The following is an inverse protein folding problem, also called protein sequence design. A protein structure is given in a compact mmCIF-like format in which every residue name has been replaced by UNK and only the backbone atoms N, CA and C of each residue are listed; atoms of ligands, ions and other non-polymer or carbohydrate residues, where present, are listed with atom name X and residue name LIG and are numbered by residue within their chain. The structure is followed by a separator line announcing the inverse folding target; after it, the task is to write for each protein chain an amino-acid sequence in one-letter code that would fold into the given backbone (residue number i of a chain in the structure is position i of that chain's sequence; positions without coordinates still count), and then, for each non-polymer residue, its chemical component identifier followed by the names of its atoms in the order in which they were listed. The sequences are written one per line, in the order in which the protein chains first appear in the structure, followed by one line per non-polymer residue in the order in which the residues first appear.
data_IF_613392224592
#
_entry.id   IF_613392224592
#
_cell.length_a   1.000
_cell.length_b   1.000
_cell.length_c   1.000
_cell.angle_alpha   90.00
_cell.angle_beta   90.00
_cell.angle_gamma   90.00
#
_symmetry.space_group_name_H-M   'P 1'
#
loop_
_entity.id
_entity.type
_entity.pdbx_description
1 polymer ?
#
# COMPACT_ATOMS: atom_id res chain seq x y z
N UNK A 1 -4.93 -52.08 -8.54
CA UNK A 1 -3.40 -51.55 -9.13
C UNK A 1 -2.78 -52.18 -8.18
N UNK A 2 -1.97 -52.93 -9.38
CA UNK A 2 -0.54 -53.91 -8.91
C UNK A 2 0.53 -52.71 -7.48
N UNK A 3 1.00 -53.28 -6.90
CA UNK A 3 2.25 -52.03 -6.02
C UNK A 3 3.32 -51.82 -7.18
N UNK A 4 3.61 -52.73 -7.68
CA UNK A 4 4.94 -52.14 -9.06
C UNK A 4 4.09 -51.30 -9.53
N UNK A 5 3.25 -51.18 -10.62
CA UNK A 5 2.61 -50.33 -11.78
C UNK A 5 1.95 -48.83 -10.79
N UNK A 6 1.82 -49.12 -9.59
CA UNK A 6 1.51 -47.55 -8.74
C UNK A 6 3.05 -46.76 -8.49
N UNK A 7 3.93 -47.78 -8.48
CA UNK A 7 5.63 -47.05 -8.17
C UNK A 7 5.93 -45.76 -9.71
N UNK A 8 5.76 -47.05 -10.65
CA UNK A 8 5.70 -46.49 -12.01
C UNK A 8 5.12 -45.09 -12.39
N UNK A 9 3.50 -45.26 -12.00
CA UNK A 9 2.98 -43.96 -11.86
C UNK A 9 3.81 -42.76 -11.11
N UNK A 10 4.17 -43.09 -9.72
CA UNK A 10 5.08 -42.16 -9.31
C UNK A 10 6.24 -41.43 -9.80
N UNK A 11 6.85 -42.49 -10.20
CA UNK A 11 7.91 -42.28 -11.03
C UNK A 11 7.67 -40.79 -12.05
N UNK A 12 6.61 -41.55 -13.70
CA UNK A 12 6.75 -40.56 -14.17
C UNK A 12 5.96 -38.97 -13.63
N UNK A 13 4.99 -39.32 -12.50
CA UNK A 13 4.81 -37.62 -11.77
C UNK A 13 5.41 -37.13 -11.62
N UNK A 14 6.98 -37.56 -10.86
CA UNK A 14 7.75 -37.02 -10.21
C UNK A 14 8.47 -36.40 -11.65
N UNK A 15 9.27 -37.24 -12.82
CA UNK A 15 9.59 -36.68 -13.93
C UNK A 15 8.77 -35.16 -14.41
N UNK A 16 7.72 -35.19 -14.80
CA UNK A 16 6.64 -34.73 -15.37
C UNK A 16 6.79 -33.17 -14.52
N UNK A 17 6.42 -33.43 -12.90
CA UNK A 17 6.65 -32.02 -12.08
C UNK A 17 8.06 -31.53 -12.52
N UNK A 18 9.15 -32.20 -12.31
CA UNK A 18 10.41 -31.78 -11.86
C UNK A 18 10.29 -30.73 -14.06
N UNK A 19 9.75 -31.18 -14.95
CA UNK A 19 9.80 -30.34 -15.90
C UNK A 19 8.95 -29.12 -16.13
N UNK A 20 7.58 -29.09 -15.14
CA UNK A 20 7.14 -28.03 -14.87
C UNK A 20 7.68 -27.58 -13.76
N UNK A 21 8.66 -27.61 -13.13
CA UNK A 21 9.27 -27.01 -12.07
C UNK A 21 10.00 -26.22 -12.23
N UNK A 22 11.19 -26.72 -13.46
CA UNK A 22 11.82 -25.80 -14.44
C UNK A 22 11.58 -24.43 -15.21
N UNK A 23 10.33 -24.77 -15.85
CA UNK A 23 9.50 -24.08 -16.18
C UNK A 23 8.88 -22.87 -15.37
N UNK A 24 8.24 -23.31 -14.17
CA UNK A 24 7.83 -22.45 -13.22
C UNK A 24 9.35 -21.38 -12.90
N UNK A 25 10.54 -21.96 -12.54
CA UNK A 25 11.57 -21.22 -12.13
C UNK A 25 12.03 -20.18 -13.72
N UNK A 26 12.08 -20.82 -14.40
CA UNK A 26 11.93 -19.93 -15.66
C UNK A 26 11.48 -18.74 -15.96
N UNK A 27 10.36 -18.65 -15.46
CA UNK A 27 9.33 -17.38 -15.53
C UNK A 27 8.95 -16.74 -14.43
N UNK A 28 9.12 -17.23 -13.48
CA UNK A 28 9.50 -16.11 -12.00
C UNK A 28 10.82 -15.57 -11.67
N UNK A 29 11.89 -16.39 -12.71
CA UNK A 29 13.57 -16.19 -12.45
C UNK A 29 13.31 -14.64 -13.38
N UNK A 30 12.34 -14.74 -14.54
CA UNK A 30 12.56 -13.57 -15.23
C UNK A 30 11.12 -12.48 -15.49
N UNK A 31 11.04 -12.80 -14.12
CA UNK A 31 8.92 -12.53 -13.85
C UNK A 31 8.49 -11.25 -14.71
N UNK A 32 9.05 -9.89 -14.74
CA UNK A 32 8.83 -9.03 -15.35
C UNK A 32 8.29 -9.21 -16.58
N UNK A 33 9.58 -9.70 -17.34
CA UNK A 33 9.57 -10.19 -18.71
C UNK A 33 8.15 -11.27 -18.92
N UNK A 34 8.14 -12.34 -18.24
CA UNK A 34 6.98 -13.12 -18.01
C UNK A 34 5.76 -12.12 -18.06
N UNK A 35 5.66 -11.41 -17.17
CA UNK A 35 4.29 -11.30 -16.89
C UNK A 35 3.81 -9.58 -18.49
N UNK A 36 4.74 -9.54 -18.99
CA UNK A 36 4.53 -9.02 -20.18
C UNK A 36 4.55 -9.71 -21.60
N UNK A 37 4.82 -10.73 -21.56
CA UNK A 37 4.30 -11.86 -22.54
C UNK A 37 3.44 -12.89 -22.07
N UNK A 38 2.38 -12.72 -22.56
CA UNK A 38 0.94 -13.57 -22.11
C UNK A 38 1.24 -15.48 -22.67
N UNK A 39 2.21 -15.46 -23.74
CA UNK A 39 2.54 -16.76 -23.65
C UNK A 39 3.46 -17.67 -23.02
N UNK A 40 4.29 -16.93 -22.23
CA UNK A 40 5.32 -16.88 -21.13
C UNK A 40 4.40 -17.65 -20.17
N UNK A 41 3.40 -16.41 -19.49
CA UNK A 41 2.74 -16.38 -18.72
C UNK A 41 1.47 -17.77 -18.43
N UNK A 42 0.92 -18.11 -19.71
CA UNK A 42 0.21 -18.50 -19.87
C UNK A 42 0.86 -20.40 -20.21
N UNK A 43 2.51 -20.44 -20.41
CA UNK A 43 3.01 -21.85 -20.61
C UNK A 43 2.97 -22.01 -18.88
N UNK A 44 3.35 -20.92 -18.06
CA UNK A 44 3.61 -21.42 -16.09
C UNK A 44 2.24 -21.70 -15.80
N UNK A 45 1.38 -21.00 -16.18
CA UNK A 45 0.10 -21.47 -15.65
C UNK A 45 -0.28 -22.79 -16.36
N UNK A 46 -0.08 -22.97 -17.31
CA UNK A 46 -0.43 -24.64 -17.84
C UNK A 46 0.67 -25.75 -16.76
N UNK A 47 1.87 -25.29 -16.61
CA UNK A 47 3.09 -26.56 -15.72
C UNK A 47 2.05 -26.44 -14.48
N UNK A 48 1.68 -25.38 -13.76
CA UNK A 48 0.84 -25.43 -12.29
C UNK A 48 -0.17 -26.07 -12.34
N UNK A 49 -1.31 -26.14 -13.39
CA UNK A 49 -2.03 -26.48 -13.40
C UNK A 49 -1.67 -28.12 -13.77
N UNK A 50 -1.51 -28.36 -14.24
CA UNK A 50 -1.06 -29.74 -14.43
C UNK A 50 -0.39 -30.37 -13.22
N UNK A 51 0.25 -29.90 -12.29
CA UNK A 51 1.34 -30.17 -11.68
C UNK A 51 0.29 -30.14 -10.34
N UNK A 52 -0.96 -29.35 -10.36
CA UNK A 52 -2.27 -29.42 -9.57
C UNK A 52 -2.80 -31.07 -9.59
N UNK A 53 -3.72 -31.14 -11.10
CA UNK A 53 -3.70 -32.19 -11.50
C UNK A 53 -3.31 -33.85 -11.44
N UNK A 54 -1.94 -33.49 -11.48
CA UNK A 54 -0.76 -35.12 -10.64
C UNK A 54 -1.26 -34.87 -9.34
N UNK A 55 -0.68 -34.01 -8.57
CA UNK A 55 -0.98 -34.21 -7.04
C UNK A 55 -2.38 -34.94 -6.76
N UNK A 56 -3.49 -34.03 -7.20
CA UNK A 56 -4.89 -34.60 -7.22
C UNK A 56 -4.90 -36.43 -7.18
N UNK A 57 -4.79 -36.62 -8.22
CA UNK A 57 -4.80 -38.02 -8.86
C UNK A 57 -3.99 -39.01 -8.33
N UNK A 58 -2.59 -38.40 -7.18
CA UNK A 58 -1.64 -39.77 -6.62
C UNK A 58 -2.24 -39.24 -5.41
N UNK A 59 -3.16 -38.38 -4.78
CA UNK A 59 -3.70 -38.02 -3.48
C UNK A 59 -3.03 -37.36 -2.70
N UNK A 60 -1.74 -36.65 -3.20
CA UNK A 60 -0.93 -35.65 -2.29
C UNK A 60 -1.97 -34.14 -2.04
N UNK A 61 -2.63 -34.44 -0.98
CA UNK A 61 -3.43 -33.12 -0.75
C UNK A 61 -3.14 -32.27 -0.57
N UNK A 62 -1.58 -32.05 0.38
CA UNK A 62 -1.38 -31.22 0.99
C UNK A 62 -0.19 -30.13 -0.04
N UNK A 63 0.10 -30.72 -1.13
CA UNK A 63 0.92 -30.29 -1.83
C UNK A 63 0.05 -29.89 -2.92
N UNK A 64 -1.15 -30.39 -3.50
CA UNK A 64 -2.32 -30.05 -4.18
C UNK A 64 -2.66 -28.54 -3.51
N UNK A 65 -3.04 -28.36 -2.42
CA UNK A 65 -3.33 -26.96 -1.58
C UNK A 65 -2.36 -26.19 -2.12
N UNK A 66 -0.96 -26.52 -2.27
CA UNK A 66 0.11 -25.35 -2.07
C UNK A 66 -0.01 -25.16 -3.17
N UNK A 67 0.13 -26.27 -4.52
CA UNK A 67 -0.17 -25.42 -6.17
C UNK A 67 -1.57 -25.07 -6.74
N UNK A 68 -2.29 -24.94 -5.64
CA UNK A 68 -3.47 -24.33 -6.08
C UNK A 68 -3.65 -22.97 -5.53
N UNK A 69 -2.97 -23.00 -4.52
CA UNK A 69 -2.92 -21.49 -3.69
C UNK A 69 -1.67 -20.72 -5.08
N UNK A 70 -0.78 -21.39 -5.12
CA UNK A 70 0.31 -20.86 -6.10
C UNK A 70 -0.78 -20.19 -7.58
N UNK A 71 -1.28 -21.54 -8.09
CA UNK A 71 -2.53 -20.70 -9.20
C UNK A 71 -2.71 -19.91 -9.01
N UNK A 72 -3.31 -19.85 -7.76
CA UNK A 72 -4.40 -18.49 -7.61
C UNK A 72 -3.62 -17.32 -7.59
N UNK A 73 -2.40 -17.27 -7.14
CA UNK A 73 -1.70 -15.96 -6.89
C UNK A 73 -1.19 -15.87 -8.35
N UNK A 74 -0.80 -16.76 -9.41
CA UNK A 74 -0.78 -16.82 -11.01
C UNK A 74 -1.96 -15.96 -11.36
N UNK A 75 -2.85 -16.38 -11.54
CA UNK A 75 -4.06 -15.45 -11.80
C UNK A 75 -4.17 -13.68 -11.66
N UNK A 76 -3.40 -13.48 -10.63
CA UNK A 76 -3.33 -12.00 -10.52
C UNK A 76 -2.31 -11.35 -11.22
N UNK A 77 -1.59 -12.40 -12.38
CA UNK A 77 -0.46 -11.79 -12.47
C UNK A 77 -0.55 -11.15 -14.35
N UNK A 78 -2.04 -11.67 -14.14
CA UNK A 78 -2.62 -11.17 -15.84
C UNK A 78 -3.21 -10.09 -15.93
N UNK A 79 -3.00 -9.19 -14.23
CA UNK A 79 -3.18 -7.81 -14.36
C UNK A 79 -1.72 -7.09 -14.22
N UNK A 80 -2.30 -6.00 -15.18
CA UNK A 80 -0.65 -4.89 -15.41
C UNK A 80 -0.04 -4.83 -14.29
N UNK A 81 1.08 -5.53 -13.96
CA UNK A 81 1.97 -5.51 -12.73
C UNK A 81 3.46 -4.85 -12.80
N UNK A 82 4.11 -3.85 -12.23
CA UNK A 82 5.16 -4.05 -12.37
C UNK A 82 5.83 -4.65 -11.19
N UNK A 83 6.76 -5.96 -11.64
CA UNK A 83 7.43 -6.99 -10.43
C UNK A 83 8.34 -6.00 -10.08
N UNK A 84 8.85 -6.33 -8.50
CA UNK A 84 9.42 -6.12 -7.70
C UNK A 84 9.98 -6.80 -6.93
N UNK A 85 11.57 -7.15 -6.67
CA UNK A 85 12.29 -7.97 -5.98
C UNK A 85 11.92 -8.86 -5.23
N UNK A 86 11.00 -8.28 -3.93
CA UNK A 86 10.04 -8.73 -3.45
C UNK A 86 9.11 -9.57 -3.73
N UNK A 87 8.30 -9.52 -4.90
CA UNK A 87 7.46 -10.47 -5.48
C UNK A 87 8.14 -11.76 -5.91
N UNK A 88 9.37 -11.60 -6.84
CA UNK A 88 9.90 -12.69 -7.35
C UNK A 88 10.19 -13.61 -6.12
N UNK A 89 11.04 -12.92 -5.18
CA UNK A 89 11.04 -13.49 -3.83
C UNK A 89 10.18 -14.49 -3.39
N UNK A 90 9.37 -13.59 -3.22
CA UNK A 90 8.19 -14.82 -2.55
C UNK A 90 7.14 -15.71 -3.75
N UNK A 91 7.31 -16.19 -4.80
CA UNK A 91 6.72 -16.61 -5.63
C UNK A 91 8.29 -18.10 -5.70
N UNK A 92 9.49 -17.29 -5.54
CA UNK A 92 10.60 -18.27 -5.60
C UNK A 92 10.19 -19.64 -3.77
N UNK A 93 9.91 -18.66 -3.12
CA UNK A 93 9.91 -19.54 -1.29
C UNK A 93 8.60 -19.92 -1.82
N UNK A 94 7.87 -19.72 -2.29
CA UNK A 94 6.72 -21.17 -2.40
C UNK A 94 7.04 -21.98 -3.51
N UNK A 95 7.91 -21.48 -4.66
CA UNK A 95 8.85 -22.87 -5.71
C UNK A 95 9.81 -23.72 -4.72
N UNK A 96 10.26 -23.12 -3.88
CA UNK A 96 11.08 -23.99 -3.11
C UNK A 96 10.50 -25.09 -2.43
N UNK A 97 9.73 -24.65 -1.67
CA UNK A 97 8.56 -25.82 -0.83
C UNK A 97 7.90 -26.82 -1.96
N UNK A 98 7.76 -26.56 -3.10
CA UNK A 98 6.77 -27.45 -3.79
C UNK A 98 8.10 -28.73 -4.26
N UNK A 99 9.33 -27.98 -5.10
CA UNK A 99 10.38 -28.25 -5.19
C UNK A 99 10.44 -29.47 -4.55
N UNK A 100 11.10 -29.34 -3.03
CA UNK A 100 11.21 -29.79 -2.00
C UNK A 100 10.42 -31.03 -1.79
N UNK A 101 9.08 -30.98 -1.71
CA UNK A 101 7.71 -31.97 -1.50
C UNK A 101 8.01 -32.78 -2.98
N UNK A 102 8.69 -32.18 -4.31
CA UNK A 102 8.83 -33.53 -5.37
C UNK A 102 9.84 -34.12 -5.38
N UNK A 103 10.65 -33.45 -4.48
CA UNK A 103 12.30 -34.51 -4.44
C UNK A 103 12.27 -35.16 -3.40
N UNK A 104 11.56 -35.04 -1.79
CA UNK A 104 10.97 -36.29 -1.25
C UNK A 104 10.30 -37.59 -1.86
N UNK A 105 9.59 -37.14 -2.47
CA UNK A 105 8.59 -38.15 -3.06
C UNK A 105 9.50 -39.42 -3.74
N UNK A 106 10.84 -39.13 -4.34
CA UNK A 106 11.76 -39.78 -4.90
C UNK A 106 12.51 -40.73 -3.71
N UNK A 107 12.72 -39.93 -2.69
CA UNK A 107 13.03 -41.12 -1.25
C UNK A 107 12.75 -42.30 -1.09
N UNK A 108 13.14 -43.07 -0.57
CA UNK A 108 12.71 -44.95 -0.38
C UNK A 108 11.53 -44.56 0.84
N UNK A 109 11.81 -43.49 1.76
CA UNK A 109 10.75 -43.46 2.42
C UNK A 109 10.02 -42.37 2.04
N UNK A 110 9.59 -41.55 1.21
CA UNK A 110 8.54 -40.79 0.46
C UNK A 110 8.13 -40.02 1.41
N UNK A 111 6.84 -38.82 0.82
CA UNK A 111 5.67 -38.23 2.17
C UNK A 111 5.35 -38.82 3.09
N UNK A 112 5.82 -38.63 3.91
CA UNK A 112 5.59 -38.81 5.43
C UNK A 112 4.68 -38.04 5.92
N UNK A 113 3.74 -37.89 6.39
CA UNK A 113 2.91 -36.68 7.26
C UNK A 113 3.79 -35.74 8.49
N UNK A 114 4.62 -36.43 8.92
CA UNK A 114 5.40 -35.60 9.59
C UNK A 114 6.77 -34.75 8.89
N UNK A 115 7.32 -35.47 7.64
CA UNK A 115 7.86 -34.43 6.75
C UNK A 115 7.60 -33.59 6.12
N UNK A 116 6.26 -33.78 5.17
CA UNK A 116 5.23 -32.67 5.36
C UNK A 116 4.90 -31.67 5.94
N UNK A 117 4.89 -31.84 7.01
CA UNK A 117 4.54 -30.91 8.52
C UNK A 117 5.98 -30.08 8.43
N UNK A 118 6.65 -30.76 8.56
CA UNK A 118 8.08 -29.92 8.67
C UNK A 118 8.37 -29.38 7.21
N UNK A 119 8.31 -29.38 5.88
CA UNK A 119 8.53 -28.64 5.10
C UNK A 119 7.23 -27.10 4.51
N UNK A 120 6.15 -27.60 5.26
CA UNK A 120 5.09 -26.83 4.94
C UNK A 120 4.76 -25.74 6.07
N UNK A 121 5.70 -25.78 7.41
CA UNK A 121 5.32 -24.75 8.44
C UNK A 121 5.20 -23.55 7.83
N UNK A 122 5.75 -22.64 7.40
CA UNK A 122 5.32 -21.13 7.21
C UNK A 122 4.70 -20.93 5.53
N UNK A 123 4.29 -21.97 4.74
CA UNK A 123 3.80 -21.53 3.49
C UNK A 123 2.94 -21.17 3.36
N UNK A 124 1.48 -20.84 4.55
CA UNK A 124 0.56 -20.75 4.36
C UNK A 124 1.08 -18.81 4.71
N UNK A 125 1.90 -18.99 5.80
CA UNK A 125 2.63 -17.70 5.81
C UNK A 125 2.49 -16.49 4.77
N UNK A 126 3.76 -17.27 3.80
CA UNK A 126 4.59 -16.78 2.61
C UNK A 126 2.88 -16.89 1.50
N UNK A 127 2.60 -17.55 1.66
CA UNK A 127 0.89 -17.36 0.62
C UNK A 127 0.11 -16.00 1.06
N UNK A 128 0.02 -15.93 2.14
CA UNK A 128 -0.62 -14.33 2.35
C UNK A 128 -0.23 -13.06 2.12
N UNK A 129 1.04 -13.54 2.44
CA UNK A 129 2.21 -12.12 2.06
C UNK A 129 2.25 -11.74 0.47
N UNK A 130 2.57 -13.30 0.20
CA UNK A 130 2.49 -12.89 -1.51
C UNK A 130 1.03 -12.05 -1.97
N UNK A 131 0.09 -13.20 -1.44
CA UNK A 131 -1.29 -12.24 -2.25
C UNK A 131 -1.72 -10.83 -1.94
N UNK A 132 -0.98 -10.33 -0.90
CA UNK A 132 -1.30 -8.93 -0.61
C UNK A 132 -0.35 -8.25 -1.34
N UNK A 133 0.79 -8.70 -1.29
CA UNK A 133 1.51 -7.84 -2.17
C UNK A 133 1.20 -7.89 -3.65
N UNK A 134 0.77 -8.68 -4.33
CA UNK A 134 -0.05 -8.64 -5.62
C UNK A 134 -0.69 -7.84 -5.68
N UNK A 135 -2.12 -8.08 -4.62
CA UNK A 135 -2.79 -7.01 -4.84
C UNK A 135 -2.61 -5.42 -4.30
N UNK A 136 -1.84 -5.34 -3.55
CA UNK A 136 -1.32 -4.30 -3.42
C UNK A 136 -0.62 -3.69 -4.90
N UNK A 137 0.32 -4.40 -5.57
CA UNK A 137 0.80 -3.82 -7.27
C UNK A 137 0.03 -4.00 -8.38
N UNK A 138 -1.18 -4.93 -8.30
CA UNK A 138 -2.42 -4.47 -9.05
C UNK A 138 -3.31 -2.95 -8.85
N UNK A 139 -3.28 -3.04 -7.78
CA UNK A 139 -4.16 -1.62 -7.40
C UNK A 139 -3.34 -0.10 -7.31
N UNK A 140 -1.92 -0.47 -7.37
CA UNK A 140 -0.78 0.85 -7.84
C UNK A 140 -0.53 0.80 -9.22
N UNK A 141 -1.40 -0.20 -10.02
CA UNK A 141 -0.95 -0.45 -11.51
C UNK A 141 -2.32 0.61 -11.93
N UNK A 142 -3.52 -0.16 -11.57
CA UNK A 142 -4.85 0.19 -11.57
C UNK A 142 -4.97 1.67 -11.46
N UNK A 143 -4.69 2.03 -10.24
CA UNK A 143 -4.33 3.49 -9.89
C UNK A 143 -3.83 4.21 -11.08
N UNK A 144 -2.68 3.75 -11.41
CA UNK A 144 -1.85 4.25 -12.33
C UNK A 144 -2.55 4.50 -13.51
N UNK A 145 -2.77 3.66 -14.29
CA UNK A 145 -3.86 3.45 -15.48
C UNK A 145 -5.14 4.25 -15.22
N UNK A 146 -6.18 4.19 -13.86
CA UNK A 146 -7.41 5.30 -13.67
C UNK A 146 -6.63 6.77 -13.84
N UNK A 147 -5.50 7.21 -13.29
CA UNK A 147 -5.38 8.31 -13.25
C UNK A 147 -4.94 8.85 -14.91
N UNK A 148 -3.92 7.96 -15.95
CA UNK A 148 -4.05 7.89 -17.13
C UNK A 148 -4.96 8.75 -18.16
N UNK A 149 -6.53 7.66 -17.21
CA UNK A 149 -8.14 7.99 -18.08
C UNK A 149 -8.79 9.16 -17.76
N UNK A 150 -8.29 9.52 -16.33
CA UNK A 150 -8.84 10.77 -15.77
C UNK A 150 -8.02 11.76 -17.08
N UNK A 151 -6.81 11.66 -16.80
CA UNK A 151 -6.25 12.71 -17.30
C UNK A 151 -6.82 12.67 -19.15
N UNK A 152 -7.45 11.57 -19.26
CA UNK A 152 -7.79 11.71 -21.06
C UNK A 152 -9.53 11.82 -20.91
N UNK A 153 -9.95 12.16 -20.27
CA UNK A 153 -11.36 12.38 -19.94
C UNK A 153 -11.89 13.68 -19.02
N UNK A 154 -11.22 13.80 -18.84
CA UNK A 154 -11.06 15.64 -17.92
C UNK A 154 -10.00 16.14 -18.37
N UNK A 155 -9.97 17.59 -18.78
CA UNK A 155 -8.38 18.19 -19.32
C UNK A 155 -8.76 19.17 -17.91
N UNK A 156 -7.86 18.50 -16.76
CA UNK A 156 -7.53 19.19 -15.55
C UNK A 156 -6.26 19.58 -15.45
N UNK A 157 -5.69 20.98 -15.38
CA UNK A 157 -4.62 21.38 -15.23
C UNK A 157 -4.09 22.44 -14.09
N UNK A 158 -3.97 21.25 -13.11
CA UNK A 158 -3.27 21.65 -12.09
C UNK A 158 -1.98 20.58 -11.22
N UNK A 159 -0.77 20.97 -10.88
CA UNK A 159 0.13 20.74 -11.18
C UNK A 159 0.51 19.98 -9.41
N UNK A 160 -0.51 19.38 -8.96
CA UNK A 160 -0.03 18.22 -7.90
C UNK A 160 -1.31 16.99 -7.57
N UNK A 161 -0.85 15.76 -8.51
CA UNK A 161 -2.06 14.85 -8.09
C UNK A 161 -2.17 14.34 -6.77
N UNK A 162 -2.78 14.76 -5.55
CA UNK A 162 -3.17 14.45 -4.68
C UNK A 162 -4.48 13.85 -4.43
N UNK A 163 -4.29 12.71 -4.22
CA UNK A 163 -6.04 12.25 -3.59
C UNK A 163 -5.92 12.16 -2.06
N UNK A 164 -7.24 12.67 -1.24
CA UNK A 164 -7.60 12.65 -0.40
C UNK A 164 -8.53 11.86 -0.20
N UNK A 165 -8.01 11.02 1.04
CA UNK A 165 -9.32 9.87 1.46
C UNK A 165 -9.51 10.49 2.47
N UNK A 166 -10.78 11.12 2.67
CA UNK A 166 -11.75 11.53 4.34
C UNK A 166 -11.85 10.27 4.90
N UNK A 167 -11.98 10.07 6.19
CA UNK A 167 -12.57 8.90 6.98
C UNK A 167 -12.91 9.18 8.26
N UNK A 168 -14.11 8.59 8.25
CA UNK A 168 -14.55 8.82 10.14
C UNK A 168 -15.24 7.63 10.46
N UNK A 169 -14.87 7.34 11.82
CA UNK A 169 -16.26 6.26 12.15
C UNK A 169 -17.63 6.28 12.34
N UNK A 170 -17.43 8.03 12.23
CA UNK A 170 -19.07 8.52 12.42
C UNK A 170 -19.97 9.01 11.12
N UNK A 171 -20.99 8.20 10.92
CA UNK A 171 -21.53 8.58 9.43
C UNK A 171 -22.17 9.47 9.54
N UNK A 172 -22.14 10.71 10.31
CA UNK A 172 -22.29 12.01 10.23
C UNK A 172 -21.24 12.83 9.56
N UNK A 173 -20.23 12.66 10.51
CA UNK A 173 -18.96 13.35 9.70
C UNK A 173 -19.20 13.36 8.44
N UNK A 174 -18.71 11.63 7.78
CA UNK A 174 -18.81 11.38 6.30
C UNK A 174 -19.75 11.60 5.61
N UNK A 175 -20.89 11.90 5.86
CA UNK A 175 -21.91 12.89 5.57
C UNK A 175 -21.60 14.27 5.17
N UNK A 176 -21.24 14.97 5.99
CA UNK A 176 -20.80 16.25 6.32
C UNK A 176 -19.27 16.46 5.52
N UNK A 177 -19.26 15.65 5.41
CA UNK A 177 -17.48 15.50 4.41
C UNK A 177 -17.96 15.68 3.14
N UNK A 178 -19.09 14.73 2.35
CA UNK A 178 -20.05 14.38 1.07
C UNK A 178 -20.25 16.08 0.88
N UNK A 179 -20.98 16.88 1.84
CA UNK A 179 -21.46 18.23 1.32
C UNK A 179 -20.82 19.20 1.35
N UNK A 180 -19.70 19.34 2.30
CA UNK A 180 -18.38 20.25 2.25
C UNK A 180 -17.74 19.97 0.93
N UNK A 181 -17.03 18.81 0.61
CA UNK A 181 -16.17 18.73 -0.52
C UNK A 181 -16.66 18.31 -1.72
N UNK A 182 -18.22 18.36 -2.10
CA UNK A 182 -18.99 18.61 -3.23
C UNK A 182 -18.33 19.54 -4.09
N UNK A 183 -18.05 18.62 -5.77
CA UNK A 183 -17.29 19.49 -6.84
C UNK A 183 -15.94 19.35 -6.45
N UNK A 184 -14.89 18.85 -5.35
CA UNK A 184 -13.80 19.54 -5.22
C UNK A 184 -13.18 17.83 -5.70
N UNK A 185 -11.81 18.08 -6.34
CA UNK A 185 -11.24 16.70 -6.93
C UNK A 185 -10.48 16.10 -6.14
N UNK A 186 -10.46 15.12 -6.98
CA UNK A 186 -9.28 14.33 -6.01
C UNK A 186 -9.92 13.53 -4.28
N UNK A 187 -11.03 14.03 -4.39
CA UNK A 187 -11.72 13.51 -2.96
C UNK A 187 -12.57 12.14 -3.03
N UNK A 188 -11.96 11.25 -1.73
CA UNK A 188 -13.05 10.20 -1.45
C UNK A 188 -13.18 9.99 -0.16
N UNK A 189 -14.25 9.80 0.44
CA UNK A 189 -14.69 9.69 1.33
C UNK A 189 -15.28 7.94 1.77
N UNK A 190 -14.74 7.91 2.74
CA UNK A 190 -14.85 6.23 3.56
C UNK A 190 -15.13 6.04 4.92
N UNK A 191 -16.48 5.86 5.16
CA UNK A 191 -16.67 5.12 6.32
C UNK A 191 -16.00 4.32 6.58
N UNK A 192 -14.96 4.58 7.91
CA UNK A 192 -14.63 3.73 8.39
C UNK A 192 -13.45 4.33 8.96
N UNK A 193 -12.21 3.23 9.47
CA UNK A 193 -10.79 3.41 10.25
C UNK A 193 -9.82 3.45 9.43
N UNK A 194 -8.64 4.09 9.30
CA UNK A 194 -7.27 4.19 8.71
C UNK A 194 -6.67 2.88 8.66
N UNK A 195 -6.93 1.76 9.50
CA UNK A 195 -6.59 0.71 10.01
C UNK A 195 -6.58 -0.45 8.39
N UNK A 196 -8.27 -0.35 8.18
CA UNK A 196 -8.81 -1.00 7.36
C UNK A 196 -8.81 -0.58 6.02
N UNK A 197 -7.36 0.67 5.68
CA UNK A 197 -7.63 0.85 4.31
C UNK A 197 -6.73 0.01 3.77
N UNK A 198 -6.59 -0.29 2.79
CA UNK A 198 -5.56 -1.65 2.10
C UNK A 198 -4.09 -0.89 1.50
N UNK A 199 -4.27 0.57 1.31
CA UNK A 199 -3.18 1.63 1.49
C UNK A 199 -3.21 3.17 1.26
N UNK A 200 -2.50 3.45 1.70
CA UNK A 200 -2.17 5.19 1.71
C UNK A 200 -1.18 5.73 2.12
N UNK A 201 -0.69 6.63 1.41
CA UNK A 201 0.80 6.96 1.53
C UNK A 201 1.52 7.79 2.82
N UNK A 202 0.32 8.72 3.54
CA UNK A 202 0.59 9.06 4.31
C UNK A 202 -0.41 9.49 5.19
N UNK A 203 -0.98 9.05 6.58
CA UNK A 203 -1.62 9.56 7.31
C UNK A 203 -2.10 10.46 7.99
N UNK A 204 -2.73 11.81 8.47
CA UNK A 204 -2.73 12.99 9.19
C UNK A 204 -3.06 12.21 10.88
N UNK A 205 -2.22 12.86 11.87
CA UNK A 205 -2.10 12.46 13.18
C UNK A 205 -2.73 13.77 13.67
N UNK A 206 -3.89 13.68 14.28
CA UNK A 206 -4.64 15.12 15.44
C UNK A 206 -3.76 14.97 16.46
N UNK A 207 -2.53 15.30 16.83
CA UNK A 207 -1.84 15.08 17.80
C UNK A 207 -1.92 16.38 18.84
N UNK A 208 -2.00 16.34 20.09
CA UNK A 208 -1.28 17.48 20.84
C UNK A 208 -0.06 18.11 20.84
N UNK A 209 0.16 19.31 21.02
CA UNK A 209 1.48 19.96 20.85
C UNK A 209 2.38 20.20 22.14
N UNK A 210 1.91 19.33 23.01
CA UNK A 210 2.73 19.57 24.48
C UNK A 210 2.67 18.04 25.00
N UNK A 211 3.84 17.42 25.81
CA UNK A 211 4.01 15.88 25.79
C UNK A 211 3.41 16.13 27.03
N UNK A 212 1.55 15.41 27.37
CA UNK A 212 1.23 15.04 28.97
C UNK A 212 1.48 13.76 29.22
N UNK A 213 1.30 13.43 30.14
CA UNK A 213 1.49 11.81 30.65
C UNK A 213 0.88 10.92 29.99
N UNK A 214 -0.88 11.33 29.81
CA UNK A 214 -1.35 10.48 28.58
C UNK A 214 -1.76 10.85 27.59
N UNK A 215 -0.64 11.70 26.30
CA UNK A 215 -0.89 12.53 24.89
C UNK A 215 -0.15 11.56 23.94
N UNK A 216 -0.08 10.14 24.77
CA UNK A 216 0.41 8.87 23.74
C UNK A 216 -0.34 9.54 22.37
N UNK A 217 0.32 9.41 21.14
CA UNK A 217 0.34 9.32 19.96
C UNK A 217 -1.01 8.40 19.70
N UNK A 218 -2.14 8.79 19.11
CA UNK A 218 -3.53 8.15 19.11
C UNK A 218 -3.21 6.71 19.08
N UNK A 219 -4.01 5.99 20.19
CA UNK A 219 -3.35 4.48 20.44
C UNK A 219 -3.98 3.63 19.19
N UNK A 220 -4.77 3.92 18.35
CA UNK A 220 -5.12 3.30 16.91
C UNK A 220 -3.30 3.14 16.45
N UNK A 221 -3.08 4.71 16.27
CA UNK A 221 -1.56 4.84 15.10
C UNK A 221 -0.43 4.33 15.66
N UNK A 222 -0.60 4.00 17.02
CA UNK A 222 0.13 3.37 17.79
C UNK A 222 0.22 1.81 17.63
N UNK A 223 -0.69 1.11 17.52
CA UNK A 223 -0.77 -0.17 17.53
C UNK A 223 -0.72 -0.72 16.34
N UNK A 224 -0.92 0.29 15.16
CA UNK A 224 -1.02 0.34 13.61
C UNK A 224 0.27 0.41 13.33
N UNK A 225 1.43 0.88 13.69
CA UNK A 225 2.41 1.47 13.45
C UNK A 225 3.85 0.64 14.31
N UNK A 226 3.48 0.85 15.28
CA UNK A 226 4.50 0.02 16.57
C UNK A 226 5.15 1.80 17.16
N UNK A 227 5.54 1.22 18.31
CA UNK A 227 5.97 1.93 19.48
C UNK A 227 7.37 2.81 18.66
N UNK A 228 8.22 1.92 17.99
CA UNK A 228 9.21 2.50 17.13
C UNK A 228 8.99 3.76 16.65
N UNK A 229 7.84 4.07 15.90
CA UNK A 229 7.84 5.23 15.21
C UNK A 229 6.97 6.28 16.10
N UNK A 230 6.33 6.28 17.14
CA UNK A 230 5.87 7.29 18.09
C UNK A 230 7.53 7.75 18.66
N UNK A 231 8.73 6.93 19.01
CA UNK A 231 9.80 7.23 19.47
C UNK A 231 10.37 8.17 18.62
N UNK A 232 10.43 7.81 17.06
CA UNK A 232 10.83 8.45 16.18
C UNK A 232 10.47 9.69 16.14
N UNK A 233 9.04 9.60 15.86
CA UNK A 233 8.21 10.91 16.12
C UNK A 233 8.32 12.12 16.88
N UNK A 234 8.68 11.50 18.48
CA UNK A 234 8.88 12.19 19.54
C UNK A 234 10.41 12.96 19.28
N UNK A 235 11.09 12.09 18.90
CA UNK A 235 12.58 12.21 18.49
C UNK A 235 12.88 13.74 17.79
N UNK A 236 11.93 13.35 16.71
CA UNK A 236 12.03 14.27 15.40
C UNK A 236 11.07 15.77 16.11
N UNK A 237 10.15 15.98 17.00
CA UNK A 237 9.77 16.82 17.92
C UNK A 237 10.74 17.89 18.66
N UNK A 238 11.18 16.66 19.30
CA UNK A 238 12.47 17.18 20.43
C UNK A 238 13.29 18.03 19.86
N UNK A 239 14.02 17.99 18.36
CA UNK A 239 15.22 17.98 17.73
C UNK A 239 14.84 19.31 17.14
N UNK A 240 13.61 19.39 16.53
CA UNK A 240 13.16 20.49 15.35
C UNK A 240 12.75 21.74 16.33
N UNK A 241 11.66 21.06 17.25
CA UNK A 241 11.01 22.02 18.07
C UNK A 241 11.04 22.19 19.67
N UNK A 242 12.21 21.82 19.72
CA UNK A 242 12.25 21.92 21.29
C UNK A 242 11.31 21.33 22.21
N UNK A 243 10.82 20.00 21.68
CA UNK A 243 9.61 19.32 22.65
C UNK A 243 8.07 19.81 22.43
N UNK A 244 7.98 20.92 21.27
CA UNK A 244 6.45 21.74 21.30
C UNK A 244 6.70 22.22 19.95
N UNK A 245 5.73 21.02 19.21
CA UNK A 245 5.51 21.22 17.89
C UNK A 245 4.22 22.28 17.63
N UNK A 246 5.11 23.46 17.15
CA UNK A 246 3.32 24.62 17.16
C UNK A 246 2.17 24.24 15.98
N UNK A 247 1.17 24.71 16.76
CA UNK A 247 -0.39 24.55 16.19
C UNK A 247 -0.21 25.28 14.42
N UNK A 248 -0.53 24.62 13.44
CA UNK A 248 -0.25 25.16 11.84
C UNK A 248 1.17 24.89 11.30
N UNK A 249 1.39 23.95 12.12
CA UNK A 249 3.25 23.02 11.46
C UNK A 249 2.66 21.73 11.08
N UNK A 250 3.26 21.30 10.36
CA UNK A 250 3.01 19.66 9.92
C UNK A 250 4.48 18.94 10.01
N UNK A 251 4.92 17.68 10.41
CA UNK A 251 5.91 17.16 10.51
C UNK A 251 5.84 15.83 9.73
N UNK A 252 6.21 15.87 8.52
CA UNK A 252 6.15 14.87 8.02
C UNK A 252 7.18 13.46 8.22
N UNK A 253 7.18 12.16 8.78
CA UNK A 253 7.64 11.38 9.49
C UNK A 253 7.86 9.87 8.83
N UNK A 254 8.91 9.30 8.16
CA UNK A 254 8.55 8.23 7.58
C UNK A 254 8.85 7.34 8.58
N UNK A 255 7.64 6.11 8.28
CA UNK A 255 7.01 5.23 9.55
C UNK A 255 8.00 3.56 8.80
N UNK A 256 8.76 3.15 7.94
CA UNK A 256 9.21 2.15 7.22
C UNK A 256 7.87 1.57 6.84
N UNK A 257 6.85 1.53 6.49
CA UNK A 257 6.01 0.82 6.88
C UNK A 257 5.79 0.40 4.99
N UNK A 258 5.89 -0.81 4.41
CA UNK A 258 5.98 -1.13 3.37
C UNK A 258 4.94 -0.05 2.28
N UNK A 259 3.61 -0.24 3.12
CA UNK A 259 2.42 0.24 2.15
C UNK A 259 1.98 1.67 3.03
N UNK A 260 2.38 2.20 3.86
CA UNK A 260 1.96 3.33 4.85
C UNK A 260 3.55 4.40 5.25
N UNK A 261 4.24 4.76 4.02
CA UNK A 261 5.58 4.93 4.35
C UNK A 261 5.51 6.33 4.99
N UNK A 262 4.38 6.94 5.26
CA UNK A 262 4.43 8.17 5.94
C UNK A 262 3.28 8.76 6.95
N UNK A 263 3.39 9.55 8.25
CA UNK A 263 2.60 10.02 8.98
C UNK A 263 3.43 11.44 8.81
N UNK A 264 1.92 12.47 9.01
CA UNK A 264 2.17 13.90 8.77
C UNK A 264 1.74 14.25 10.13
N UNK A 265 2.63 14.40 11.28
CA UNK A 265 2.20 15.06 12.79
C UNK A 265 1.87 16.37 13.21
N UNK A 266 0.77 16.35 13.20
CA UNK A 266 -0.26 17.86 12.58
C UNK A 266 -0.94 18.19 14.14
N UNK A 267 -0.26 19.02 14.54
CA UNK A 267 -0.97 19.74 16.21
C UNK A 267 -2.07 20.33 15.80
N UNK A 268 -3.65 20.25 16.00
CA UNK A 268 -4.46 20.48 16.22
C UNK A 268 -4.90 21.26 18.06
N UNK A 269 -3.86 20.85 19.14
CA UNK A 269 -4.06 21.67 20.47
C UNK A 269 -3.19 22.10 20.66
N UNK A 270 -3.15 23.05 21.76
CA UNK A 270 -1.64 22.98 22.58
C UNK A 270 -1.59 22.15 24.00
N UNK A 271 -3.15 22.43 24.42
CA UNK A 271 -3.78 21.80 25.44
C UNK A 271 -5.13 21.03 25.40
N UNK A 272 -5.45 20.38 25.99
CA UNK A 272 -6.75 19.65 26.31
C UNK A 272 -7.68 20.55 26.48
N UNK A 273 -8.16 22.08 25.25
CA UNK A 273 -9.52 22.29 25.32
C UNK A 273 -9.97 22.69 24.58
N UNK A 274 -10.71 23.18 24.72
CA UNK A 274 -11.82 23.45 23.38
C UNK A 274 -10.67 24.67 22.89
N UNK A 275 -10.99 24.34 21.35
CA UNK A 275 -10.99 24.74 20.13
C UNK A 275 -11.76 25.35 19.63
N UNK A 276 -13.49 25.22 19.93
CA UNK A 276 -14.80 25.68 19.12
C UNK A 276 -14.40 27.07 18.37
N UNK A 277 -14.61 27.88 17.43
CA UNK A 277 -14.74 29.12 17.16
C UNK A 277 -12.90 29.63 16.82
N UNK A 278 -12.02 28.51 16.69
CA UNK A 278 -11.08 28.73 16.19
C UNK A 278 -10.25 28.08 15.26
N UNK A 279 -9.47 28.73 14.18
CA UNK A 279 -9.24 27.94 12.92
C UNK A 279 -8.03 27.27 12.77
N UNK A 280 -8.01 26.39 13.73
CA UNK A 280 -6.82 25.42 13.92
C UNK A 280 -7.20 23.90 13.30
N UNK A 281 -7.96 23.57 12.65
CA UNK A 281 -8.35 23.02 11.58
C UNK A 281 -8.06 22.66 10.62
N UNK A 282 -8.12 24.37 9.89
CA UNK A 282 -8.14 24.86 8.61
C UNK A 282 -6.07 25.22 8.72
N UNK A 283 -6.00 25.32 9.60
CA UNK A 283 -4.37 25.54 9.99
C UNK A 283 -3.46 24.29 9.87
N UNK A 284 -4.53 23.36 10.21
CA UNK A 284 -3.68 21.72 10.97
C UNK A 284 -3.44 21.33 8.79
N UNK A 285 -4.89 21.53 8.58
CA UNK A 285 -4.97 20.64 6.81
C UNK A 285 -4.20 21.49 6.07
N UNK A 286 -3.81 23.30 6.21
CA UNK A 286 -3.02 23.95 5.32
C UNK A 286 -1.51 23.88 5.29
N UNK A 287 -0.80 23.10 6.87
CA UNK A 287 0.43 23.32 6.90
C UNK A 287 0.46 21.64 6.63
N UNK A 288 -0.14 20.54 6.68
CA UNK A 288 0.03 19.09 5.97
C UNK A 288 0.14 19.52 4.50
N UNK A 289 -0.61 20.22 3.83
CA UNK A 289 -0.54 20.55 2.56
C UNK A 289 0.91 20.94 1.62
N UNK A 290 1.12 21.93 2.70
CA UNK A 290 2.10 22.17 2.38
C UNK A 290 3.47 21.45 2.25
N UNK A 291 3.28 21.32 3.95
CA UNK A 291 4.74 20.15 3.99
C UNK A 291 4.81 19.07 3.17
N UNK A 292 3.56 18.59 2.67
CA UNK A 292 3.40 17.73 1.63
C UNK A 292 4.00 18.07 0.16
N UNK A 293 3.93 19.05 -0.08
CA UNK A 293 3.81 20.21 -1.40
C UNK A 293 5.20 20.20 -1.21
N UNK A 294 6.19 20.40 -0.32
CA UNK A 294 7.32 20.72 0.42
C UNK A 294 8.24 19.40 0.12
N UNK A 295 8.22 18.09 0.17
CA UNK A 295 8.32 16.88 0.65
C UNK A 295 8.27 16.69 -0.93
N UNK A 296 7.37 16.54 -1.39
CA UNK A 296 7.79 16.28 -2.81
C UNK A 296 8.52 16.41 -4.24
N UNK A 297 8.67 17.97 -3.44
CA UNK A 297 9.54 18.81 -4.24
C UNK A 297 10.74 18.80 -4.10
N UNK A 298 11.21 17.94 -2.99
CA UNK A 298 12.80 17.52 -2.74
C UNK A 298 12.39 16.41 -3.52
N UNK A 299 11.86 14.94 -3.35
CA UNK A 299 11.33 14.36 -3.88
C UNK A 299 10.86 13.86 -5.46
N UNK A 300 10.86 15.27 -6.18
CA UNK A 300 10.71 15.13 -7.39
C UNK A 300 10.92 14.61 -8.29
N UNK A 301 12.48 13.47 -8.09
CA UNK A 301 12.84 13.27 -9.68
C UNK A 301 12.38 11.46 -8.84
N UNK A 302 12.25 11.15 -7.74
CA UNK A 302 11.82 9.93 -6.75
C UNK A 302 10.24 9.61 -6.74
N UNK A 303 9.50 9.22 -7.60
CA UNK A 303 8.04 8.94 -7.52
C UNK A 303 7.61 8.02 -6.31
N UNK A 304 8.65 7.09 -5.63
CA UNK A 304 8.49 6.10 -4.91
C UNK A 304 8.28 6.70 -3.16
N UNK A 305 9.14 7.95 -3.68
CA UNK A 305 8.70 8.88 -1.88
C UNK A 305 8.09 9.94 -2.35
N UNK A 306 7.11 10.22 -3.25
CA UNK A 306 6.19 10.98 -3.17
C UNK A 306 5.37 10.44 -2.46
N UNK A 307 4.22 11.92 -1.57
CA UNK A 307 2.83 11.59 -0.85
C UNK A 307 2.02 11.96 -2.24
N UNK A 308 1.32 11.56 -2.69
CA UNK A 308 0.19 11.13 -3.21
C UNK A 308 -1.01 11.01 -3.15
N UNK A 309 -1.47 9.70 -1.68
CA UNK A 309 -2.49 9.58 -1.20
C UNK A 309 -2.36 9.94 0.31
N UNK A 310 -3.58 10.91 0.60
CA UNK A 310 -3.58 11.02 2.05
C UNK A 310 -4.52 10.87 2.87
N UNK A 311 -4.75 9.51 3.68
CA UNK A 311 -5.44 9.78 4.64
C UNK A 311 -5.68 10.48 5.70
N UNK A 312 -7.13 11.21 6.06
CA UNK A 312 -7.58 12.37 6.34
C UNK A 312 -8.17 11.69 7.62
N UNK A 313 -8.57 11.91 8.82
CA UNK A 313 -9.51 11.37 9.62
C UNK A 313 -9.74 12.73 9.91
N UNK A 314 -11.02 12.37 11.05
CA UNK A 314 -12.05 13.79 11.34
C UNK A 314 -11.53 14.60 12.71
N UNK A 315 -10.07 15.65 12.09
CA UNK A 315 -9.60 16.43 12.91
C UNK A 315 -10.00 17.42 13.97
N UNK A 316 -10.04 17.25 15.11
CA UNK A 316 -10.61 18.69 16.19
C UNK A 316 -12.15 18.41 16.29
N UNK A 317 -12.42 17.10 16.59
CA UNK A 317 -14.03 16.89 16.87
C UNK A 317 -13.62 16.38 18.48
N UNK A 318 -12.59 15.72 18.82
CA UNK A 318 -12.14 15.12 20.09
C UNK A 318 -10.57 15.49 19.99
N UNK A 319 -9.92 15.85 21.27
CA UNK A 319 -10.86 16.56 22.57
C UNK A 319 -11.12 18.08 22.08
N UNK A 320 -11.01 18.39 21.08
CA UNK A 320 -10.68 19.65 20.46
C UNK A 320 -12.21 20.56 20.56
N UNK A 321 -13.52 19.54 20.40
CA UNK A 321 -15.03 19.64 20.60
C UNK A 321 -15.24 21.23 19.72
N UNK A 322 -14.79 21.21 18.55
CA UNK A 322 -15.16 21.38 17.40
C UNK A 322 -16.70 20.84 16.65
N UNK A 323 -17.76 21.07 15.88
CA UNK A 323 -18.74 20.57 15.60
C UNK A 323 -18.73 20.28 14.12
N UNK A 324 -19.24 19.18 13.79
CA UNK A 324 -19.06 18.24 12.88
C UNK A 324 -19.06 18.62 11.50
N UNK A 325 -19.79 20.52 11.41
CA UNK A 325 -20.08 21.08 10.12
C UNK A 325 -18.75 21.82 10.09
N UNK A 326 -18.14 22.20 11.08
CA UNK A 326 -17.28 23.57 11.33
C UNK A 326 -16.04 22.50 10.93
N UNK A 327 -15.55 20.97 11.28
CA UNK A 327 -14.54 20.61 11.07
C UNK A 327 -14.65 20.31 9.40
N UNK A 328 -15.68 19.99 8.50
CA UNK A 328 -15.49 19.37 7.39
C UNK A 328 -15.77 20.36 6.52
N UNK A 329 -16.15 22.14 7.18
CA UNK A 329 -15.72 23.61 6.42
C UNK A 329 -15.00 23.91 6.57
N UNK A 330 -14.14 23.45 7.30
CA UNK A 330 -12.56 24.22 7.55
C UNK A 330 -11.57 23.76 7.13
N UNK A 331 -11.57 21.83 7.09
CA UNK A 331 -10.80 20.94 5.78
C UNK A 331 -11.21 21.59 4.64
N UNK A 332 -12.72 21.79 3.98
CA UNK A 332 -12.55 21.92 3.01
C UNK A 332 -12.12 23.61 2.42
N UNK A 333 -12.24 24.24 3.15
CA UNK A 333 -11.88 25.26 2.64
C UNK A 333 -10.07 25.75 3.04
N UNK A 334 -9.66 24.47 3.67
CA UNK A 334 -7.88 24.71 3.30
C UNK A 334 -7.90 23.71 2.25
N UNK A 335 -8.48 22.68 1.61
CA UNK A 335 -7.83 22.19 0.66
C UNK A 335 -8.42 23.37 -0.53
N UNK A 336 -9.54 23.77 -0.87
CA UNK A 336 -9.97 24.77 -1.90
C UNK A 336 -8.81 25.82 -2.22
N UNK A 337 -8.61 26.89 -0.52
CA UNK A 337 -7.41 27.49 -0.94
C UNK A 337 -5.91 27.41 -1.38
N UNK A 338 -5.36 25.41 -1.02
CA UNK A 338 -4.68 25.06 -1.60
C UNK A 338 -4.53 25.35 -3.36
N UNK A 339 -5.96 24.50 -3.51
CA UNK A 339 -5.98 24.58 -5.02
C UNK A 339 -5.86 25.90 -5.74
N UNK A 340 -6.57 26.55 -5.14
CA UNK A 340 -6.39 28.18 -5.54
C UNK A 340 -5.51 28.69 -5.82
N UNK A 341 -4.23 28.11 -4.69
CA UNK A 341 -2.94 28.70 -4.57
C UNK A 341 -2.04 28.25 -5.83
N UNK A 342 -2.26 27.61 -6.22
CA UNK A 342 -1.38 26.16 -7.51
C UNK A 342 -1.08 27.19 -8.94
N UNK A 343 -0.10 27.65 -9.33
CA UNK A 343 0.28 28.67 -10.43
C UNK A 343 -0.57 27.55 -11.89
N UNK A 344 -0.81 28.66 -12.62
CA UNK A 344 -1.61 27.80 -13.87
C UNK A 344 -0.16 27.56 -15.08
N UNK A 345 -0.63 26.67 -15.94
CA UNK A 345 1.18 26.22 -16.10
C UNK A 345 1.13 27.49 -17.57
N UNK A 346 0.64 28.22 -18.18
CA UNK A 346 0.91 29.34 -18.76
C UNK A 346 2.60 30.06 -18.63
N UNK A 347 2.51 30.27 -17.24
CA UNK A 347 3.75 31.23 -16.97
C UNK A 347 4.94 30.21 -16.83
N UNK A 348 5.34 29.07 -16.75
CA UNK A 348 6.51 28.23 -17.03
C UNK A 348 6.92 27.80 -18.66
N UNK A 349 6.42 28.18 -19.51
CA UNK A 349 6.75 28.07 -20.93
C UNK A 349 7.28 29.26 -21.10
N UNK A 350 7.04 30.51 -21.07
CA UNK A 350 7.30 31.59 -20.85
C UNK A 350 9.16 31.87 -20.29
N UNK A 351 9.21 31.76 -19.01
CA UNK A 351 10.56 31.58 -18.34
C UNK A 351 11.38 30.45 -18.99
N UNK A 352 11.17 30.00 -20.32
CA UNK A 352 12.44 29.12 -20.78
C UNK A 352 12.82 29.02 -21.74
N UNK A 353 11.81 30.19 -22.51
CA UNK A 353 11.98 30.90 -23.99
C UNK A 353 12.99 31.88 -23.68
N UNK A 354 12.75 32.82 -22.05
CA UNK A 354 13.57 34.02 -22.07
C UNK A 354 14.89 33.81 -21.89
N UNK A 355 15.18 32.71 -21.38
CA UNK A 355 16.67 31.78 -21.24
C UNK A 355 17.52 31.61 -22.05
N UNK A 356 16.90 31.16 -23.45
CA UNK A 356 17.22 31.04 -24.59
C UNK A 356 17.36 31.51 -25.53
N UNK A 357 16.66 32.74 -25.14
CA UNK A 357 17.06 33.92 -26.42
C UNK A 357 17.59 35.05 -26.03
N UNK A 358 18.55 34.94 -25.25
CA UNK A 358 19.74 35.82 -24.58
C UNK A 358 21.14 34.52 -24.96
N UNK A 359 21.73 34.05 -25.68
CA UNK A 359 23.13 33.64 -26.13
C UNK A 359 23.40 34.09 -26.97
#
# INVERSE_FOLDING_TARGET
MKPEEFKKIIGYFVTESQEHLDTLYKGISNLQNTINNQDELNIMFRATFSMKGGAAMLGFTKMQKIVSDLEDCLKLLYYPIIADQSLQKLFLDIFNVINTLVSEIKTPEGLTETKVNQIVGDVDHIHNILNSHLLFLISKSNYKTKINKINKSQDWDYNIPLKLILLDSKVFLCRTFADYFEGLPNVEIIHGTFDQLPFFDCIITGASSVKSANDKIDTRILNFFGQDVEELVQKRIQEEYLSEQPIGTSLIVETNHPVHPFIAHTPSLRMQMSIAGKDHVYQGIWSTLLAIRQHNKFYGNCLHQQINIVAIPGLGTRPGCVSIDEVARQMSMAYQNFLFSLPSRQNSYQKNISVSATR
#
